data_IF_535996967412
#
_entry.id   IF_535996967412
#
_cell.length_a   1.000
_cell.length_b   1.000
_cell.length_c   1.000
_cell.angle_alpha   90.00
_cell.angle_beta   90.00
_cell.angle_gamma   90.00
#
_symmetry.space_group_name_H-M   'P 1'
#
loop_
_entity.id
_entity.type
_entity.pdbx_description
1 polymer ?
#
# COMPACT_ATOMS: atom_id res chain seq x y z
N UNK A 1 -21.34 20.82 -32.72
CA UNK A 1 -21.89 20.24 -31.22
C UNK A 1 -21.18 19.26 -30.46
N UNK A 2 -20.93 20.02 -29.17
CA UNK A 2 -19.79 19.34 -28.38
C UNK A 2 -20.37 18.88 -27.18
N UNK A 3 -20.08 17.08 -27.24
CA UNK A 3 -20.55 16.47 -26.61
C UNK A 3 -19.48 17.11 -25.40
N UNK A 4 -20.51 16.98 -24.17
CA UNK A 4 -19.68 17.31 -22.34
C UNK A 4 -19.26 15.64 -22.18
N UNK A 5 -18.32 15.51 -22.35
CA UNK A 5 -18.03 13.98 -21.94
C UNK A 5 -17.59 14.30 -20.70
N UNK A 6 -18.92 13.29 -19.63
CA UNK A 6 -19.11 13.04 -18.51
C UNK A 6 -17.58 12.41 -17.86
N UNK A 7 -16.46 12.96 -17.23
CA UNK A 7 -15.75 12.42 -16.34
C UNK A 7 -16.48 10.97 -15.37
N UNK A 8 -16.22 10.21 -15.58
CA UNK A 8 -16.44 9.27 -14.41
C UNK A 8 -15.28 9.35 -13.58
N UNK A 9 -15.56 9.50 -12.28
CA UNK A 9 -14.16 9.53 -11.79
C UNK A 9 -13.82 7.91 -11.37
N UNK A 10 -12.48 8.00 -11.39
CA UNK A 10 -11.60 6.71 -11.67
C UNK A 10 -11.95 6.39 -10.19
N UNK A 11 -12.73 5.05 -9.65
CA UNK A 11 -12.62 4.68 -8.53
C UNK A 11 -10.49 4.44 -8.21
N UNK A 12 -10.12 5.13 -7.31
CA UNK A 12 -8.55 5.18 -7.05
C UNK A 12 -8.53 3.56 -6.63
N UNK A 13 -8.11 2.50 -7.11
CA UNK A 13 -7.93 1.40 -7.03
C UNK A 13 -6.85 1.44 -5.07
N UNK A 14 -6.99 0.23 -4.49
CA UNK A 14 -6.11 0.08 -3.25
C UNK A 14 -4.87 -0.85 -3.97
N UNK A 15 -3.64 -0.79 -4.60
CA UNK A 15 -2.87 -1.73 -4.22
C UNK A 15 -2.72 -2.56 -2.77
N UNK A 16 -2.25 -3.84 -2.65
CA UNK A 16 -1.87 -4.68 -1.59
C UNK A 16 -0.66 -5.31 -2.13
N UNK A 17 0.35 -4.28 -1.45
CA UNK A 17 1.54 -5.32 -0.84
C UNK A 17 1.49 -6.14 -0.04
N UNK A 18 2.31 -7.57 -0.08
CA UNK A 18 2.15 -8.39 0.87
C UNK A 18 3.81 -9.06 0.97
N UNK A 19 4.47 -8.98 2.15
CA UNK A 19 6.00 -9.56 2.45
C UNK A 19 5.66 -10.20 3.66
N UNK A 20 6.62 -11.40 3.38
CA UNK A 20 7.03 -12.10 4.40
C UNK A 20 8.10 -11.58 5.31
N UNK A 21 7.78 -11.80 6.59
CA UNK A 21 8.48 -10.66 7.64
C UNK A 21 9.54 -11.48 8.67
N UNK A 22 10.67 -11.42 8.75
CA UNK A 22 10.97 -12.23 9.81
C UNK A 22 10.59 -12.05 10.94
N UNK A 23 10.18 -12.92 12.31
CA UNK A 23 9.56 -12.32 13.22
C UNK A 23 10.24 -11.37 14.07
N UNK A 24 11.25 -10.48 13.84
CA UNK A 24 12.04 -9.59 15.12
C UNK A 24 11.69 -8.16 14.12
N UNK A 25 11.73 -8.61 12.50
CA UNK A 25 11.13 -7.34 11.67
C UNK A 25 9.53 -6.70 11.73
N UNK A 26 8.89 -7.63 12.52
CA UNK A 26 6.82 -7.05 12.58
C UNK A 26 7.00 -6.12 13.32
N UNK A 27 7.63 -5.64 14.32
CA UNK A 27 7.36 -4.08 14.84
C UNK A 27 7.82 -3.29 14.43
N UNK A 28 8.77 -3.41 13.49
CA UNK A 28 9.08 -2.19 12.17
C UNK A 28 8.20 -1.94 11.30
N UNK A 29 7.90 -3.46 10.35
CA UNK A 29 6.40 -2.81 9.93
C UNK A 29 4.74 -2.48 10.15
N UNK A 30 4.57 -2.89 11.58
CA UNK A 30 3.52 -2.25 12.29
C UNK A 30 3.46 -0.73 12.40
N UNK A 31 4.63 -0.17 12.59
CA UNK A 31 5.21 1.22 12.85
C UNK A 31 5.08 1.81 11.40
N UNK A 32 5.28 0.96 10.13
CA UNK A 32 5.04 1.59 9.07
C UNK A 32 3.71 1.48 8.10
N UNK A 33 2.66 1.57 9.46
CA UNK A 33 1.28 0.76 9.21
C UNK A 33 1.09 -0.24 8.15
N UNK A 34 1.89 -1.22 8.45
CA UNK A 34 1.78 -2.33 7.72
C UNK A 34 0.97 -3.17 8.94
N UNK A 35 -0.30 -4.62 8.18
CA UNK A 35 -1.13 -4.57 8.79
C UNK A 35 -0.56 -6.52 9.08
N UNK A 36 -0.52 -7.08 10.05
CA UNK A 36 -0.17 -8.73 10.10
C UNK A 36 -1.09 -9.53 9.64
N UNK A 37 -0.94 -10.45 8.28
CA UNK A 37 -2.22 -10.82 8.09
C UNK A 37 -2.09 -12.36 8.09
N UNK A 38 -1.02 -13.19 8.30
CA UNK A 38 -0.71 -14.21 9.05
C UNK A 38 0.14 -14.73 9.95
N UNK A 39 0.14 -15.10 10.95
CA UNK A 39 1.08 -14.98 11.73
C UNK A 39 1.89 -16.40 11.89
N UNK A 40 1.19 -17.35 11.51
CA UNK A 40 1.04 -19.16 11.49
C UNK A 40 2.76 -19.61 10.71
N UNK A 41 3.10 -18.32 9.82
CA UNK A 41 4.61 -18.80 9.83
C UNK A 41 6.12 -18.76 9.87
N UNK A 42 6.42 -19.42 9.85
CA UNK A 42 8.03 -18.90 10.49
C UNK A 42 8.46 -17.73 10.30
N UNK A 43 7.59 -16.51 9.27
CA UNK A 43 7.99 -15.59 8.71
C UNK A 43 6.83 -14.75 8.40
N UNK A 44 5.89 -14.41 9.44
CA UNK A 44 4.80 -13.57 9.63
C UNK A 44 4.52 -12.89 8.22
N UNK A 45 3.31 -12.83 7.50
CA UNK A 45 3.25 -12.24 6.70
C UNK A 45 2.43 -10.70 6.77
N UNK A 46 3.10 -9.93 6.82
CA UNK A 46 2.76 -8.30 6.28
C UNK A 46 2.10 -7.84 5.34
N UNK A 47 1.09 -7.28 5.57
CA UNK A 47 0.43 -6.21 4.45
C UNK A 47 0.42 -5.05 4.38
N UNK A 48 0.49 -4.22 3.43
CA UNK A 48 0.03 -2.85 3.90
C UNK A 48 -0.52 -2.25 2.09
N UNK A 49 -1.77 -1.73 2.59
CA UNK A 49 -2.61 -0.85 1.86
C UNK A 49 -2.04 0.22 1.11
N UNK A 50 -1.77 0.49 -0.35
CA UNK A 50 -0.68 1.76 -0.81
C UNK A 50 -2.13 2.42 -1.99
N UNK A 51 -2.73 3.77 -1.79
CA UNK A 51 -3.65 4.23 -2.93
C UNK A 51 -3.07 4.34 -3.89
N UNK A 52 -3.75 3.44 -4.80
CA UNK A 52 -3.27 4.14 -6.11
C UNK A 52 -3.78 6.08 -6.56
N UNK A 53 -2.61 6.57 -6.50
CA UNK A 53 -2.43 7.58 -6.75
C UNK A 53 -1.39 8.39 -6.09
N UNK A 54 -0.92 7.37 -4.85
CA UNK A 54 0.19 8.17 -4.46
C UNK A 54 1.46 7.81 -5.09
N UNK A 55 1.48 8.59 -5.86
CA UNK A 55 3.51 8.47 -6.20
C UNK A 55 3.92 9.43 -5.53
N UNK A 56 4.85 8.35 -4.75
CA UNK A 56 5.54 8.56 -3.57
C UNK A 56 6.20 9.76 -4.19
N UNK A 57 5.83 10.84 -3.62
CA UNK A 57 6.95 12.14 -3.67
C UNK A 57 8.03 12.01 -3.12
N UNK A 58 8.71 11.04 -3.63
CA UNK A 58 10.24 11.39 -3.28
C UNK A 58 10.52 12.41 -3.44
N UNK A 59 10.30 13.16 -2.55
CA UNK A 59 10.82 14.89 -1.59
C UNK A 59 12.51 14.40 -2.45
N UNK A 60 12.50 14.95 -4.20
CA UNK A 60 13.82 15.27 -4.42
C UNK A 60 14.33 16.64 -3.27
N UNK A 61 14.90 16.51 -2.90
CA UNK A 61 15.74 17.41 -1.63
C UNK A 61 16.84 18.44 -2.92
N UNK A 62 16.66 19.46 -3.41
CA UNK A 62 17.39 19.93 -4.22
C UNK A 62 18.62 20.44 -3.17
#
# INVERSE_FOLDING_TARGET
>A
MMARSKTRPLKMGVRRLKVHSAPDAVPFYEKLGWTMIDATADHPLMMKELPVGETLRLHHIL
#
